data_IF_510293503125
#
_entry.id   IF_510293503125
#
_cell.length_a   1.000
_cell.length_b   1.000
_cell.length_c   1.000
_cell.angle_alpha   90.00
_cell.angle_beta   90.00
_cell.angle_gamma   90.00
#
_symmetry.space_group_name_H-M   'P 1'
#
loop_
_entity.id
_entity.type
_entity.pdbx_description
1 polymer ?
#
# COMPACT_ATOMS: atom_id res chain seq x y z
N UNK A 1 -9.21 11.33 -4.56
CA UNK A 1 -10.37 11.51 -3.45
C UNK A 1 -11.43 9.87 -3.32
N UNK A 2 -11.07 9.27 -3.73
CA UNK A 2 -11.55 7.70 -3.55
C UNK A 2 -10.55 7.03 -1.96
N UNK A 3 -9.40 7.64 -2.12
CA UNK A 3 -8.33 7.27 -0.64
C UNK A 3 -8.94 7.56 0.36
N UNK A 4 -9.59 8.81 0.55
CA UNK A 4 -10.24 10.04 1.66
C UNK A 4 -11.99 9.46 1.95
N UNK A 5 -12.14 8.50 1.28
CA UNK A 5 -13.28 7.62 1.65
C UNK A 5 -13.20 6.42 2.37
N UNK A 6 -14.58 6.27 3.47
CA UNK A 6 -14.69 5.15 4.19
C UNK A 6 -15.47 4.59 3.29
N UNK A 7 -14.22 2.88 3.26
CA UNK A 7 -15.15 1.97 1.87
C UNK A 7 -16.04 1.27 2.75
N UNK A 8 -16.92 0.80 2.27
CA UNK A 8 -17.77 0.08 2.21
C UNK A 8 -17.38 -1.56 2.44
N UNK A 9 -17.96 -2.54 3.75
CA UNK A 9 -17.87 -4.09 3.26
C UNK A 9 -18.10 -4.35 2.32
N UNK A 10 -16.93 -5.77 1.66
CA UNK A 10 -17.01 -6.29 0.04
C UNK A 10 -17.76 -6.97 0.80
N UNK A 11 -18.97 -7.37 -0.65
CA UNK A 11 -19.38 -8.34 -0.96
C UNK A 11 -18.90 -9.09 -1.92
N UNK A 12 -19.25 -10.51 -2.24
CA UNK A 12 -19.08 -11.05 -3.76
C UNK A 12 -19.64 -10.94 -5.03
N UNK A 13 -21.21 -10.40 -4.62
CA UNK A 13 -21.67 -9.43 -5.72
C UNK A 13 -21.00 -8.11 -6.50
N UNK A 14 -20.33 -7.62 -5.71
CA UNK A 14 -19.72 -6.31 -6.25
C UNK A 14 -18.50 -6.62 -7.37
N UNK A 15 -18.09 -7.79 -7.15
CA UNK A 15 -17.28 -8.39 -8.31
C UNK A 15 -17.77 -8.22 -9.81
N UNK A 16 -19.09 -8.45 -9.65
CA UNK A 16 -20.31 -9.26 -11.07
C UNK A 16 -20.25 -7.28 -11.55
N UNK A 17 -20.16 -6.35 -10.76
CA UNK A 17 -20.50 -5.23 -11.73
C UNK A 17 -18.40 -4.27 -12.39
N UNK A 18 -17.76 -5.09 -11.92
CA UNK A 18 -16.30 -4.46 -12.57
C UNK A 18 -15.93 -6.23 -13.54
N UNK A 19 -16.68 -7.11 -13.77
CA UNK A 19 -16.43 -8.24 -14.46
C UNK A 19 -15.36 -8.75 -14.10
N UNK A 20 -15.67 -9.01 -12.62
CA UNK A 20 -14.21 -9.93 -12.10
C UNK A 20 -14.74 -11.43 -11.51
N UNK A 21 -14.60 -12.59 -12.16
CA UNK A 21 -14.92 -13.64 -11.99
C UNK A 21 -15.11 -14.11 -10.12
N UNK A 22 -14.10 -14.09 -9.50
CA UNK A 22 -13.64 -14.46 -8.16
C UNK A 22 -12.77 -13.57 -7.03
N UNK A 23 -12.54 -13.76 -5.88
CA UNK A 23 -11.41 -12.97 -5.05
C UNK A 23 -10.17 -13.52 -5.80
N UNK A 24 -9.90 -14.44 -5.94
CA UNK A 24 -8.97 -15.19 -6.70
C UNK A 24 -8.27 -14.11 -7.72
N UNK A 25 -9.26 -14.04 -8.57
CA UNK A 25 -8.56 -13.43 -10.22
C UNK A 25 -8.62 -11.70 -9.74
N UNK A 26 -9.02 -11.05 -8.81
CA UNK A 26 -8.94 -9.99 -7.91
C UNK A 26 -7.83 -9.98 -7.08
N UNK A 27 -7.59 -10.60 -6.15
CA UNK A 27 -6.18 -10.74 -5.72
C UNK A 27 -5.50 -10.86 -6.29
N UNK A 28 -4.82 -11.84 -7.80
CA UNK A 28 -3.94 -12.27 -8.67
C UNK A 28 -3.39 -10.72 -9.52
N UNK A 29 -4.37 -9.86 -9.70
CA UNK A 29 -4.59 -8.46 -10.41
C UNK A 29 -3.97 -7.53 -9.70
N UNK A 30 -4.65 -7.27 -8.07
CA UNK A 30 -4.26 -6.51 -7.55
C UNK A 30 -2.49 -6.72 -6.86
N UNK A 31 -2.06 -8.04 -6.87
CA UNK A 31 -0.95 -8.47 -6.30
C UNK A 31 0.19 -7.98 -7.34
N UNK A 32 -0.30 -8.47 -8.29
CA UNK A 32 0.38 -8.18 -9.92
C UNK A 32 0.71 -6.24 -10.26
N UNK A 33 -0.28 -5.83 -9.69
CA UNK A 33 -0.31 -4.60 -9.76
C UNK A 33 0.73 -3.92 -8.85
N UNK A 34 0.79 -4.11 -7.34
CA UNK A 34 1.68 -3.91 -6.28
C UNK A 34 3.33 -4.32 -6.76
N UNK A 35 3.04 -5.19 -7.58
CA UNK A 35 4.85 -6.19 -7.75
C UNK A 35 5.16 -4.71 -8.88
N UNK A 36 4.34 -4.51 -10.09
CA UNK A 36 5.09 -4.01 -11.38
C UNK A 36 5.40 -2.55 -10.67
N UNK A 37 4.64 -1.78 -9.84
CA UNK A 37 4.88 -0.44 -9.04
C UNK A 37 5.54 -0.34 -8.02
N UNK A 38 6.47 -1.87 -7.35
CA UNK A 38 7.57 -1.50 -6.56
C UNK A 38 6.75 -1.63 -4.81
N UNK A 39 5.53 -2.08 -4.82
CA UNK A 39 5.20 -2.02 -3.38
C UNK A 39 5.00 -3.21 -3.15
N UNK A 40 4.99 -3.14 -1.46
CA UNK A 40 4.97 -4.24 -0.56
C UNK A 40 3.17 -4.13 0.30
N UNK A 41 2.56 -3.84 0.03
CA UNK A 41 1.47 -3.08 -0.08
C UNK A 41 0.47 -2.66 -0.94
N UNK A 42 -1.05 -2.65 -1.16
CA UNK A 42 -1.82 -1.72 -2.09
C UNK A 42 -2.94 -1.90 -2.05
N UNK A 43 -3.61 -0.82 -1.68
CA UNK A 43 -5.42 -1.07 -1.33
C UNK A 43 -6.07 -1.04 -2.30
N UNK A 44 -7.32 -1.74 -2.62
CA UNK A 44 -8.08 -1.69 -3.77
C UNK A 44 -8.79 -0.42 -4.30
N UNK A 45 -9.21 0.78 -3.08
CA UNK A 45 -9.14 2.18 -3.80
C UNK A 45 -8.07 2.62 -3.83
N UNK A 46 -7.01 2.78 -3.87
CA UNK A 46 -5.81 3.30 -4.56
C UNK A 46 -5.82 3.01 -5.82
N UNK A 47 -6.09 1.88 -6.77
CA UNK A 47 -6.60 1.45 -8.20
C UNK A 47 -8.09 2.23 -8.38
N UNK A 48 -8.85 2.50 -7.40
CA UNK A 48 -9.88 2.89 -8.10
C UNK A 48 -11.18 1.91 -7.78
N UNK A 49 -10.94 0.60 -7.29
CA UNK A 49 -11.85 -0.32 -7.20
C UNK A 49 -12.58 0.07 -5.52
N UNK A 50 -13.71 -0.01 -5.11
CA UNK A 50 -14.66 0.37 -4.22
C UNK A 50 -15.04 -0.73 -3.30
N UNK A 51 -13.61 -1.34 -3.35
CA UNK A 51 -13.98 -2.52 -2.27
C UNK A 51 -12.52 -2.66 -1.08
N UNK A 52 -13.26 -3.35 0.30
CA UNK A 52 -13.09 -3.18 0.82
C UNK A 52 -11.86 -4.29 1.39
N UNK A 53 -11.05 -4.42 0.71
CA UNK A 53 -9.23 -5.25 0.52
C UNK A 53 -8.17 -4.45 0.23
N UNK A 54 -7.05 -5.15 0.47
CA UNK A 54 -5.96 -4.75 0.00
C UNK A 54 -5.06 -6.00 -0.12
N UNK A 55 -3.97 -6.07 -0.69
CA UNK A 55 -2.91 -7.39 -1.02
C UNK A 55 -1.95 -6.50 -0.19
N UNK A 56 -0.90 -7.73 0.49
CA UNK A 56 0.33 -7.69 1.27
C UNK A 56 1.22 -8.46 1.07
N UNK A 57 2.49 -8.16 1.74
CA UNK A 57 3.82 -8.66 1.30
C UNK A 57 4.72 -9.54 -0.13
N UNK A 58 4.96 -10.53 -0.27
CA UNK A 58 5.87 -10.75 -1.22
C UNK A 58 6.79 -10.82 -1.14
N UNK A 59 7.87 -9.65 -0.59
CA UNK A 59 9.12 -9.65 -0.48
C UNK A 59 10.01 -10.55 0.58
N UNK A 60 11.12 -10.97 0.35
CA UNK A 60 11.57 -12.08 1.35
C UNK A 60 12.16 -12.21 2.40
N UNK A 61 12.22 -10.42 2.80
CA UNK A 61 12.49 -9.56 4.00
C UNK A 61 11.34 -9.59 4.82
N UNK A 62 10.12 -10.15 4.46
CA UNK A 62 8.63 -9.55 5.18
C UNK A 62 8.17 -11.34 5.21
N UNK A 63 8.13 -11.95 5.94
CA UNK A 63 7.38 -12.82 6.53
C UNK A 63 7.74 -14.01 5.75
N UNK A 64 9.14 -14.35 5.19
CA UNK A 64 9.67 -15.12 3.96
C UNK A 64 8.93 -15.05 3.01
N UNK A 65 8.56 -14.09 2.44
CA UNK A 65 8.06 -14.15 1.18
C UNK A 65 6.19 -13.75 1.29
N UNK A 66 5.88 -14.27 2.44
CA UNK A 66 4.20 -14.83 2.49
C UNK A 66 3.19 -13.83 2.02
N UNK A 67 2.69 -13.79 1.12
CA UNK A 67 1.36 -12.74 0.50
C UNK A 67 0.45 -12.89 1.20
N UNK A 68 -0.60 -11.95 1.75
CA UNK A 68 -1.94 -11.86 1.89
C UNK A 68 -2.62 -11.66 1.22
N UNK A 69 -3.70 -11.48 1.20
CA UNK A 69 -5.20 -10.85 0.44
C UNK A 69 -6.38 -10.85 1.44
N UNK A 70 -6.37 -9.43 1.78
CA UNK A 70 -6.86 -9.35 3.16
C UNK A 70 -8.32 -8.56 2.34
N UNK A 71 -9.54 -9.29 2.42
CA UNK A 71 -10.84 -8.93 2.31
C UNK A 71 -11.52 -8.38 3.70
N UNK A 72 -12.50 -7.21 3.97
CA UNK A 72 -12.95 -7.01 5.18
C UNK A 72 -11.93 -6.71 6.06
N UNK A 73 -10.60 -6.53 6.40
CA UNK A 73 -9.87 -6.45 7.14
C UNK A 73 -10.19 -5.36 8.46
N UNK A 74 -10.07 -5.84 9.80
CA UNK A 74 -10.55 -5.26 11.11
C UNK A 74 -8.79 -5.73 11.95
N UNK A 75 -8.47 -4.61 12.55
CA UNK A 75 -7.88 -4.92 13.33
C UNK A 75 -8.51 -5.19 14.95
N UNK A 76 -8.00 -5.99 15.79
CA UNK A 76 -8.95 -6.25 16.81
C UNK A 76 -8.06 -5.39 17.97
N UNK A 77 -7.00 -5.88 17.85
CA UNK A 77 -6.03 -5.56 19.32
C UNK A 77 -4.78 -4.99 18.62
N UNK A 78 -3.88 -4.53 19.46
CA UNK A 78 -2.85 -3.01 18.78
C UNK A 78 -1.77 -3.28 20.67
N UNK A 79 -0.32 -3.54 20.03
CA UNK A 79 0.93 -2.95 20.74
C UNK A 79 0.49 -1.49 21.80
N UNK A 80 0.59 -1.13 22.55
CA UNK A 80 1.01 -0.24 23.72
C UNK A 80 2.20 0.58 23.27
N UNK A 81 3.12 -0.62 22.96
CA UNK A 81 4.77 -0.10 22.98
C UNK A 81 5.23 0.34 21.12
N UNK A 82 5.27 1.16 20.55
CA UNK A 82 4.79 1.88 19.03
C UNK A 82 6.75 2.04 18.83
N UNK A 83 6.66 1.78 17.39
CA UNK A 83 8.16 1.87 16.63
C UNK A 83 7.84 2.80 15.54
N UNK A 84 9.19 3.46 15.85
CA UNK A 84 9.28 4.75 14.57
C UNK A 84 9.93 3.80 13.47
N UNK A 85 9.14 3.99 12.07
CA UNK A 85 9.86 3.47 10.73
C UNK A 85 9.24 4.67 10.26
N UNK A 86 10.30 4.16 8.81
CA UNK A 86 10.04 5.17 7.51
C UNK A 86 8.86 4.46 6.75
N UNK A 87 7.88 5.13 6.47
CA UNK A 87 7.01 4.73 5.43
C UNK A 87 6.68 5.45 4.25
N UNK A 88 6.45 4.92 2.98
CA UNK A 88 6.05 5.30 2.11
C UNK A 88 4.60 5.05 1.53
N UNK A 89 3.86 5.47 0.49
CA UNK A 89 2.68 5.12 -0.43
C UNK A 89 3.05 5.14 -1.83
N UNK A 90 2.39 3.83 -2.67
CA UNK A 90 2.51 4.19 -3.87
C UNK A 90 1.90 5.59 -4.61
N UNK A 91 0.54 5.95 -4.06
CA UNK A 91 -0.46 7.48 -3.88
C UNK A 91 0.47 8.10 -3.83
N UNK A 92 1.55 8.35 -2.92
CA UNK A 92 2.27 9.32 -3.16
C UNK A 92 4.09 9.27 -3.27
N UNK A 93 4.16 9.01 -4.53
CA UNK A 93 5.64 8.67 -5.34
C UNK A 93 6.51 9.61 -4.55
N UNK A 94 7.54 8.99 -4.14
CA UNK A 94 8.97 9.51 -3.22
C UNK A 94 8.75 10.37 -2.43
N UNK A 95 7.46 10.47 -1.84
CA UNK A 95 7.07 10.91 -0.15
C UNK A 95 7.67 9.88 0.45
N UNK A 96 8.28 10.34 1.80
CA UNK A 96 8.74 9.20 2.94
C UNK A 96 8.84 10.14 3.74
N UNK A 97 8.05 9.25 5.11
CA UNK A 97 7.78 9.66 6.43
C UNK A 97 8.12 8.83 7.22
N UNK A 98 8.92 9.40 8.80
CA UNK A 98 8.94 8.70 9.74
C UNK A 98 7.65 8.38 10.77
N UNK A 99 7.19 7.67 10.63
CA UNK A 99 5.70 7.56 11.72
C UNK A 99 6.11 6.46 12.79
N UNK A 100 5.25 6.82 13.97
CA UNK A 100 4.88 6.02 14.78
C UNK A 100 4.06 5.06 14.66
N UNK A 101 4.07 3.80 14.86
CA UNK A 101 2.61 2.95 15.00
C UNK A 101 3.48 1.60 15.99
N UNK A 102 2.66 0.87 16.03
CA UNK A 102 2.18 -0.04 17.25
C UNK A 102 2.87 -0.97 16.55
N UNK A 103 3.47 -2.08 17.54
CA UNK A 103 4.70 -2.91 17.18
C UNK A 103 4.28 -4.21 16.45
N UNK A 104 2.81 -4.36 17.22
CA UNK A 104 2.25 -5.80 16.80
C UNK A 104 0.64 -5.39 16.77
N UNK A 105 -0.29 -5.71 16.04
CA UNK A 105 -1.20 -6.21 15.96
C UNK A 105 -1.65 -6.94 15.48
N UNK A 106 -2.97 -7.82 16.28
CA UNK A 106 -4.18 -8.75 16.15
C UNK A 106 -5.31 -8.09 14.81
N UNK A 107 -5.15 -9.29 14.31
CA UNK A 107 -5.78 -8.88 12.76
C UNK A 107 -6.66 -10.44 12.55
N UNK A 108 -8.21 -9.94 11.91
CA UNK A 108 -9.18 -10.70 11.30
C UNK A 108 -9.37 -9.82 10.00
N UNK A 109 -9.01 -11.36 8.76
CA UNK A 109 -9.69 -10.81 7.44
C UNK A 109 -10.54 -11.93 7.16
N UNK A 110 -11.27 -11.85 6.12
CA UNK A 110 -11.30 -12.82 4.88
C UNK A 110 -10.39 -12.76 3.43
N UNK A 111 -9.58 -14.04 3.70
CA UNK A 111 -8.80 -14.68 2.57
C UNK A 111 -9.21 -14.52 1.17
N UNK A 112 -8.39 -15.21 0.56
CA UNK A 112 -8.95 -15.10 -1.30
C UNK A 112 -10.06 -16.22 -1.03
N UNK A 113 -9.85 -17.63 -0.40
CA UNK A 113 -10.26 -18.81 -0.29
C UNK A 113 -11.89 -18.43 0.13
N UNK A 114 -11.92 -17.21 0.69
CA UNK A 114 -13.53 -17.26 1.57
C UNK A 114 -13.04 -18.01 3.27
N UNK A 115 -11.74 -18.15 3.67
CA UNK A 115 -11.83 -18.57 4.79
C UNK A 115 -11.41 -17.24 5.86
N UNK A 116 -12.05 -17.29 7.30
CA UNK A 116 -11.54 -16.08 8.43
C UNK A 116 -10.21 -16.72 8.59
N UNK A 117 -9.10 -15.88 8.85
CA UNK A 117 -7.85 -15.95 8.91
C UNK A 117 -7.81 -15.04 10.48
N UNK A 118 -7.49 -15.42 11.52
CA UNK A 118 -6.86 -14.34 12.77
C UNK A 118 -5.39 -14.65 13.11
N UNK A 119 -4.61 -13.95 12.84
CA UNK A 119 -3.02 -13.71 13.00
C UNK A 119 -2.79 -12.66 13.97
N UNK A 120 -1.62 -12.54 14.61
CA UNK A 120 -0.88 -11.69 15.35
C UNK A 120 0.05 -11.53 14.05
N UNK A 121 0.63 -10.01 13.44
CA UNK A 121 1.75 -9.86 12.74
C UNK A 121 2.35 -8.79 13.18
N UNK A 122 3.79 -9.03 13.02
CA UNK A 122 4.73 -7.97 14.31
C UNK A 122 5.83 -7.20 13.09
N UNK A 123 6.40 -6.19 13.29
CA UNK A 123 7.19 -5.86 12.53
C UNK A 123 6.70 -4.90 11.15
N UNK A 124 7.48 -5.03 10.07
CA UNK A 124 6.77 -4.96 8.68
C UNK A 124 5.80 -5.23 8.52
N UNK A 125 5.39 -6.33 8.79
CA UNK A 125 3.80 -7.10 8.15
C UNK A 125 2.65 -6.16 9.00
N UNK A 126 3.07 -6.17 10.52
CA UNK A 126 2.41 -5.10 11.14
C UNK A 126 1.90 -3.62 10.78
N UNK A 127 2.83 -3.38 9.98
CA UNK A 127 3.46 -1.51 9.72
C UNK A 127 2.31 -1.59 7.94
N UNK A 128 2.58 -2.69 7.58
CA UNK A 128 1.99 -2.67 6.10
C UNK A 128 0.24 -2.55 6.29
N UNK A 129 0.26 -3.61 7.13
CA UNK A 129 -1.47 -4.04 7.20
C UNK A 129 -1.65 -2.70 8.00
N UNK A 130 -1.38 -1.90 9.18
CA UNK A 130 -1.95 -0.60 9.66
C UNK A 130 -2.20 0.06 8.75
N UNK A 131 -1.09 0.46 7.29
CA UNK A 131 -1.12 1.82 6.69
C UNK A 131 -2.10 1.09 5.23
N UNK A 132 -2.19 -0.17 4.95
CA UNK A 132 -3.47 -0.37 3.93
C UNK A 132 -4.46 -0.34 4.53
N UNK A 133 -4.94 -0.65 6.01
CA UNK A 133 -6.16 -0.20 6.68
C UNK A 133 -6.65 0.95 6.83
N UNK A 134 -5.92 1.68 7.15
CA UNK A 134 -6.36 2.99 7.24
C UNK A 134 -6.64 3.45 5.66
N UNK A 135 -6.20 3.08 4.80
CA UNK A 135 -6.76 3.89 3.01
C UNK A 135 -7.96 3.05 3.33
N UNK A 136 -8.35 1.80 3.50
CA UNK A 136 -9.92 1.68 3.88
C UNK A 136 -10.82 2.44 4.78
N UNK A 137 -10.59 2.99 5.23
CA UNK A 137 -11.11 4.13 6.74
C UNK A 137 -10.73 5.11 6.21
N UNK A 138 -10.57 6.12 4.90
CA UNK A 138 -10.33 6.96 4.45
C UNK A 138 -9.24 8.07 5.06
N UNK A 139 -8.56 7.24 5.73
CA UNK A 139 -6.59 8.12 6.38
C UNK A 139 -6.01 8.09 5.38
N UNK A 140 -4.89 8.71 5.58
CA UNK A 140 -3.81 8.41 4.73
C UNK A 140 -2.32 8.51 5.87
N UNK A 141 -1.23 7.85 5.56
CA UNK A 141 0.08 8.52 6.27
C UNK A 141 0.64 9.68 6.81
N UNK A 142 0.14 10.68 5.55
CA UNK A 142 0.58 12.19 5.84
C UNK A 142 -0.39 12.70 7.07
N UNK A 143 -1.37 12.35 7.37
CA UNK A 143 -2.15 12.88 8.59
C UNK A 143 -1.98 12.40 10.00
N UNK A 144 -0.43 11.34 9.71
CA UNK A 144 -0.12 10.96 11.20
C UNK A 144 1.05 12.24 11.29
N UNK A 145 1.50 12.96 10.66
CA UNK A 145 2.94 14.01 10.86
C UNK A 145 2.60 15.26 11.16
N UNK A 146 2.91 16.14 12.13
CA UNK A 146 3.07 17.29 12.35
C UNK A 146 2.76 18.28 10.37
N UNK A 147 2.27 19.57 10.23
CA UNK A 147 2.41 20.07 8.64
C UNK A 147 3.82 20.47 8.72
N UNK A 148 4.79 20.89 9.72
CA UNK A 148 5.91 20.98 9.38
C UNK A 148 7.05 19.86 8.93
N UNK A 149 6.67 18.89 9.50
CA UNK A 149 7.61 17.75 9.16
C UNK A 149 6.87 16.90 7.43
N UNK A 150 5.45 17.14 7.18
CA UNK A 150 5.08 17.09 5.74
C UNK A 150 5.66 18.07 5.06
N UNK A 151 5.89 19.61 4.83
CA UNK A 151 6.25 20.65 4.38
C UNK A 151 7.85 20.02 4.07
N UNK A 152 8.36 20.14 5.02
CA UNK A 152 9.99 19.30 4.86
C UNK A 152 9.89 18.11 4.40
N UNK A 153 8.94 17.07 4.04
CA UNK A 153 9.26 15.88 3.29
C UNK A 153 8.65 16.46 1.82
N UNK A 154 7.91 17.31 2.06
CA UNK A 154 7.41 17.80 0.09
C UNK A 154 8.88 18.54 0.26
N UNK A 155 9.52 19.11 0.29
CA UNK A 155 10.54 19.82 -0.18
C UNK A 155 11.46 18.79 -0.71
N UNK A 156 11.88 17.84 0.10
CA UNK A 156 12.47 16.79 -0.28
C UNK A 156 12.12 16.05 -1.52
N UNK A 157 10.57 15.65 -1.33
CA UNK A 157 10.28 14.82 -2.53
C UNK A 157 10.40 15.77 -3.81
N UNK A 158 9.79 16.94 -4.08
CA UNK A 158 10.12 17.89 -4.89
C UNK A 158 11.60 17.96 -5.72
N UNK A 159 12.65 17.69 -4.46
CA UNK A 159 13.72 17.77 -5.30
C UNK A 159 14.13 16.51 -6.02
N UNK A 160 13.65 15.28 -5.33
CA UNK A 160 13.80 13.96 -5.90
C UNK A 160 13.09 13.34 -7.29
N UNK A 161 11.84 14.22 -7.44
CA UNK A 161 11.23 14.24 -8.70
C UNK A 161 11.78 14.92 -9.93
N UNK A 162 12.72 15.94 -9.48
CA UNK A 162 13.52 16.91 -10.32
C UNK A 162 14.81 16.03 -10.90
N UNK A 163 15.41 15.41 -9.82
CA UNK A 163 16.85 14.92 -10.06
C UNK A 163 16.00 13.60 -11.27
N UNK A 164 15.17 12.91 -10.42
CA UNK A 164 14.63 11.64 -11.64
C UNK A 164 14.30 12.18 -12.88
N UNK A 165 13.68 13.37 -13.30
CA UNK A 165 13.20 13.36 -14.58
C UNK A 165 14.67 14.14 -15.45
N UNK A 166 15.35 15.02 -14.71
CA UNK A 166 16.47 15.19 -15.43
C UNK A 166 17.70 13.82 -15.54
N UNK A 167 17.76 13.16 -15.14
CA UNK A 167 18.55 11.93 -15.06
C UNK A 167 17.78 10.98 -16.22
N UNK A 168 16.29 11.21 -16.26
CA UNK A 168 15.54 10.42 -17.54
C UNK A 168 15.81 11.05 -18.98
N UNK A 169 15.90 12.19 -18.79
CA UNK A 169 15.68 12.88 -20.04
C UNK A 169 17.14 12.70 -20.27
N UNK A 170 18.29 12.94 -19.52
CA UNK A 170 19.67 12.63 -20.41
C UNK A 170 19.72 11.10 -20.62
N UNK A 171 19.07 10.18 -20.08
CA UNK A 171 19.45 8.71 -20.71
C UNK A 171 18.65 8.88 -21.50
N UNK A 172 17.42 9.33 -22.29
CA UNK A 172 17.08 9.44 -23.44
C UNK A 172 17.78 9.90 -24.19
N UNK A 173 18.39 11.48 -24.45
CA UNK A 173 19.43 12.04 -25.24
C UNK A 173 20.59 11.37 -25.48
N UNK A 174 21.16 10.29 -24.73
CA UNK A 174 22.12 9.27 -24.85
C UNK A 174 21.46 8.29 -26.02
N UNK A 175 20.62 7.60 -25.78
CA UNK A 175 20.22 6.80 -26.34
C UNK A 175 19.54 6.94 -27.82
N UNK A 176 19.23 8.47 -28.00
CA UNK A 176 19.10 8.76 -29.23
C UNK A 176 20.13 9.26 -30.43
N UNK A 177 21.20 10.12 -29.53
CA UNK A 177 22.68 9.93 -29.95
C UNK A 177 23.06 8.74 -30.12
N UNK A 178 22.93 7.84 -30.14
CA UNK A 178 23.90 6.21 -29.77
C UNK A 178 22.96 5.74 -31.26
N UNK A 179 22.05 5.81 -31.65
CA UNK A 179 21.45 5.40 -32.85
C UNK A 179 21.27 6.22 -34.42
N UNK A 180 21.95 7.35 -34.04
CA UNK A 180 22.42 8.42 -35.23
C UNK A 180 23.38 7.95 -35.44
N UNK A 181 24.21 7.08 -34.86
CA UNK A 181 25.85 6.44 -35.51
C UNK A 181 25.90 5.16 -35.96
#
# INVERSE_FOLDING_TARGET
PRLLMNIAPYTDDMLKVFEIKDRKELSDKMYKSMVKYGGIGLSANQVGLPFRMFVMGGHPQIDDGKVRNCFNPIIKDLSEETVLMKEGCLSFPFLFLSIKRPQWVNVQYTDENGETVDEYLHGMSARIFQHENEHMNGYVFTDLVSKMKLDMAKKKQSKLIKQTIKSQQQRLRSEVSSKNV
#
